data_IF_526301599320
#
_entry.id   IF_526301599320
#
_cell.length_a   1.000
_cell.length_b   1.000
_cell.length_c   1.000
_cell.angle_alpha   90.00
_cell.angle_beta   90.00
_cell.angle_gamma   90.00
#
_symmetry.space_group_name_H-M   'P 1'
#
loop_
_entity.id
_entity.type
_entity.pdbx_description
1 polymer ?
#
# COMPACT_ATOMS: atom_id res chain seq x y z
N UNK A 1 -49.45 45.42 -7.27
CA UNK A 1 -50.02 46.49 -7.88
C UNK A 1 -51.48 47.86 -6.56
N UNK A 2 -51.30 49.18 -6.76
CA UNK A 2 -51.17 49.59 -5.13
C UNK A 2 -51.88 49.53 -4.22
N UNK A 3 -51.51 49.79 -2.61
CA UNK A 3 -51.88 51.09 -2.05
C UNK A 3 -51.11 51.48 -0.69
N UNK A 4 -50.04 52.79 -0.99
CA UNK A 4 -49.46 53.04 -0.02
C UNK A 4 -49.41 54.11 0.94
N UNK A 5 -49.03 54.60 2.30
CA UNK A 5 -49.00 55.49 2.76
C UNK A 5 -49.75 55.51 3.92
N UNK A 6 -48.93 55.98 5.29
CA UNK A 6 -47.37 56.70 5.88
C UNK A 6 -47.09 57.05 6.98
N UNK A 7 -45.93 57.27 7.17
CA UNK A 7 -45.12 57.91 8.25
C UNK A 7 -45.23 57.24 9.63
N UNK A 8 -44.22 57.32 10.25
CA UNK A 8 -43.89 57.76 11.93
C UNK A 8 -42.64 57.37 11.79
N UNK A 9 -41.88 58.29 12.16
CA UNK A 9 -40.30 58.70 12.51
C UNK A 9 -40.08 59.01 13.65
N UNK A 10 -38.84 58.09 14.82
CA UNK A 10 -37.91 58.48 15.75
C UNK A 10 -37.25 57.28 16.14
N UNK A 11 -35.45 58.08 15.87
CA UNK A 11 -34.72 58.20 16.32
C UNK A 11 -34.92 58.32 18.00
N UNK A 12 -33.46 57.70 18.79
CA UNK A 12 -33.01 58.01 20.08
C UNK A 12 -31.41 57.43 19.85
N UNK A 13 -30.75 58.23 20.35
CA UNK A 13 -29.50 58.19 20.19
C UNK A 13 -28.72 58.23 21.92
N UNK A 14 -27.59 57.37 21.86
CA UNK A 14 -26.62 57.42 22.58
C UNK A 14 -25.12 56.97 22.22
N UNK A 15 -24.09 57.43 22.26
CA UNK A 15 -22.95 58.20 22.89
C UNK A 15 -22.45 57.74 24.31
N UNK A 16 -21.26 57.64 24.67
CA UNK A 16 -20.25 58.00 24.45
C UNK A 16 -18.89 56.92 24.87
N UNK A 17 -18.14 56.87 24.20
CA UNK A 17 -16.99 57.66 25.21
C UNK A 17 -15.43 56.73 24.39
N UNK A 18 -14.68 58.46 23.96
CA UNK A 18 -13.46 58.35 23.32
C UNK A 18 -12.46 58.79 24.47
N UNK A 19 -11.40 57.96 24.44
CA UNK A 19 -9.93 58.64 24.94
C UNK A 19 -8.57 58.14 24.07
N UNK A 20 -8.62 59.64 23.32
CA UNK A 20 -7.29 59.92 22.24
C UNK A 20 -5.94 60.29 23.41
N UNK A 21 -5.11 59.75 23.03
CA UNK A 21 -3.65 60.29 23.13
C UNK A 21 -2.67 59.90 22.17
N UNK A 22 -2.35 61.31 21.30
CA UNK A 22 -1.71 61.65 20.09
C UNK A 22 0.08 62.13 20.80
N UNK A 23 0.59 62.11 19.84
CA UNK A 23 2.01 62.84 19.22
C UNK A 23 3.28 62.19 19.47
N UNK A 24 4.36 62.67 18.56
CA UNK A 24 4.05 63.19 17.14
C UNK A 24 6.08 62.75 16.95
N UNK A 25 6.59 62.36 15.99
CA UNK A 25 7.36 63.29 15.19
C UNK A 25 8.06 62.47 13.63
N UNK A 26 8.22 63.71 13.04
CA UNK A 26 8.11 63.79 11.45
C UNK A 26 9.57 64.34 11.32
N UNK A 27 10.66 63.85 10.77
CA UNK A 27 11.78 64.23 9.85
C UNK A 27 12.46 63.50 9.07
N UNK A 28 12.80 64.38 7.95
CA UNK A 28 13.18 63.77 6.49
C UNK A 28 13.88 63.52 5.90
N UNK A 29 14.05 62.55 4.59
CA UNK A 29 14.76 62.68 3.90
C UNK A 29 16.72 62.38 3.57
N UNK A 30 17.58 61.39 3.02
CA UNK A 30 18.48 61.26 1.87
C UNK A 30 18.56 60.42 1.33
N UNK A 31 19.15 60.66 -0.13
CA UNK A 31 19.29 59.49 -1.27
C UNK A 31 20.63 58.71 -1.14
N UNK A 32 20.59 57.66 -1.59
CA UNK A 32 21.70 56.82 -2.56
C UNK A 32 22.81 55.60 -2.07
N UNK A 33 22.81 54.61 -2.64
CA UNK A 33 22.67 53.37 -2.64
C UNK A 33 24.45 52.44 -2.01
N UNK A 34 24.26 51.40 -1.45
CA UNK A 34 25.15 50.73 -1.20
C UNK A 34 25.19 48.75 -0.87
N UNK A 35 24.93 48.32 -2.01
CA UNK A 35 25.85 46.81 -2.04
C UNK A 35 25.43 45.79 -0.89
N UNK A 36 24.65 44.87 -1.78
CA UNK A 36 25.06 43.59 -1.27
C UNK A 36 25.27 43.05 0.23
N UNK A 37 24.55 42.27 1.15
CA UNK A 37 24.45 41.34 2.06
C UNK A 37 23.50 40.16 1.76
N UNK A 38 24.11 39.39 1.64
CA UNK A 38 23.39 37.62 1.45
C UNK A 38 22.89 36.95 2.94
N UNK A 39 21.22 36.51 3.04
CA UNK A 39 20.43 36.22 3.78
C UNK A 39 20.26 35.35 3.83
N UNK A 40 20.84 34.93 5.27
CA UNK A 40 21.18 33.66 5.80
C UNK A 40 20.23 32.62 5.59
N UNK A 41 20.22 31.49 5.30
CA UNK A 41 19.02 30.38 5.39
C UNK A 41 18.26 30.41 6.78
N UNK A 42 17.19 30.02 7.26
CA UNK A 42 16.40 29.96 8.31
C UNK A 42 17.11 28.44 9.23
N UNK A 43 17.22 28.70 10.59
CA UNK A 43 17.95 27.89 11.56
C UNK A 43 16.65 27.05 11.95
N UNK A 44 16.51 25.59 11.75
CA UNK A 44 16.24 24.82 12.64
C UNK A 44 16.12 24.35 13.67
N UNK A 45 15.01 25.09 14.67
CA UNK A 45 14.86 24.63 16.21
C UNK A 45 14.83 23.53 16.52
N UNK A 46 15.55 22.59 16.85
CA UNK A 46 15.26 21.49 17.79
C UNK A 46 15.21 21.30 18.97
N UNK A 47 14.32 21.01 19.49
CA UNK A 47 13.81 21.20 20.65
C UNK A 47 13.97 19.71 21.33
N UNK A 48 15.26 19.78 21.60
CA UNK A 48 15.73 18.06 22.89
C UNK A 48 14.94 18.69 23.60
N UNK A 49 14.15 17.34 24.19
CA UNK A 49 14.04 16.79 25.60
C UNK A 49 14.50 16.29 26.64
N UNK A 50 15.15 16.95 27.54
CA UNK A 50 16.01 16.85 28.88
C UNK A 50 15.52 15.91 29.82
N UNK A 51 16.05 14.89 29.59
CA UNK A 51 16.20 13.31 30.47
C UNK A 51 17.20 14.10 31.61
N UNK A 52 16.33 13.48 32.92
CA UNK A 52 16.77 13.84 34.22
C UNK A 52 17.65 12.84 34.75
N UNK A 53 18.76 12.52 35.46
CA UNK A 53 19.76 11.27 35.67
C UNK A 53 19.28 10.62 37.22
N UNK A 54 19.27 9.69 37.33
CA UNK A 54 19.98 8.51 37.84
C UNK A 54 21.25 8.39 38.21
N UNK A 55 21.14 8.32 39.71
CA UNK A 55 22.67 8.60 40.28
C UNK A 55 23.04 6.88 41.20
N UNK A 56 23.88 6.83 40.53
CA UNK A 56 24.82 5.67 41.06
C UNK A 56 24.64 5.16 42.43
N UNK A 57 24.91 3.93 42.46
CA UNK A 57 25.43 3.27 43.35
C UNK A 57 26.68 2.57 43.64
N UNK A 58 27.56 2.06 43.83
CA UNK A 58 29.13 1.21 43.45
C UNK A 58 28.62 -0.17 44.12
N UNK A 59 29.76 -1.25 43.57
CA UNK A 59 30.70 -1.43 44.17
C UNK A 59 31.32 -3.37 43.15
N UNK A 60 32.31 -2.88 42.75
CA UNK A 60 33.43 -4.20 42.27
C UNK A 60 33.00 -5.44 42.57
N UNK A 61 34.24 -6.18 41.61
CA UNK A 61 35.20 -7.11 41.75
C UNK A 61 35.55 -7.26 40.63
N UNK A 62 36.60 -7.33 40.18
CA UNK A 62 37.47 -7.53 39.17
C UNK A 62 37.49 -9.51 38.88
N UNK A 63 38.13 -9.79 37.48
CA UNK A 63 39.52 -9.42 36.76
C UNK A 63 39.43 -10.70 35.46
N UNK A 64 40.59 -10.11 34.79
CA UNK A 64 41.23 -10.80 33.73
C UNK A 64 40.60 -11.29 32.33
N UNK A 65 40.92 -11.15 30.98
CA UNK A 65 41.91 -11.18 30.48
C UNK A 65 41.70 -10.58 28.71
N UNK A 66 43.15 -9.65 28.47
CA UNK A 66 43.30 -9.05 27.70
C UNK A 66 43.86 -9.96 26.78
N UNK A 67 44.39 -10.67 25.47
CA UNK A 67 45.79 -9.86 24.91
C UNK A 67 45.10 -10.15 23.25
N UNK A 68 46.01 -8.97 22.12
CA UNK A 68 45.92 -8.49 21.19
C UNK A 68 47.32 -9.03 20.55
N UNK A 69 47.19 -9.36 19.20
CA UNK A 69 48.45 -8.75 17.89
C UNK A 69 48.76 -9.62 16.90
N UNK A 70 48.03 -9.40 15.63
CA UNK A 70 49.20 -8.71 14.27
C UNK A 70 50.20 -9.43 13.76
N UNK A 71 50.87 -9.71 13.14
CA UNK A 71 50.09 -8.99 11.36
C UNK A 71 50.73 -9.71 10.23
N UNK A 72 50.21 -9.01 8.87
CA UNK A 72 51.10 -9.29 7.12
C UNK A 72 51.95 -11.00 7.24
N UNK A 73 51.49 -11.25 5.54
CA UNK A 73 51.72 -10.89 4.46
C UNK A 73 51.27 -11.24 3.32
N UNK A 74 50.95 -10.97 2.17
CA UNK A 74 50.67 -11.33 0.65
C UNK A 74 51.83 -11.60 -0.43
N UNK A 75 51.88 -12.34 -1.59
CA UNK A 75 51.19 -13.14 -2.43
C UNK A 75 51.83 -13.45 -3.54
N UNK A 76 51.30 -14.46 -4.39
CA UNK A 76 51.70 -15.06 -5.93
C UNK A 76 51.63 -16.10 -6.03
N UNK A 77 50.84 -17.00 -7.06
CA UNK A 77 50.84 -17.10 -8.26
C UNK A 77 51.23 -17.80 -9.50
N UNK A 78 50.85 -18.68 -10.19
CA UNK A 78 51.19 -19.73 -11.41
C UNK A 78 51.01 -20.98 -10.74
N UNK A 79 50.42 -22.34 -11.63
CA UNK A 79 50.45 -22.79 -12.88
C UNK A 79 49.26 -24.15 -12.71
N UNK A 80 48.07 -24.13 -13.64
CA UNK A 80 48.56 -25.19 -14.54
C UNK A 80 48.96 -26.56 -14.42
N UNK A 81 48.66 -27.70 -14.71
CA UNK A 81 49.26 -28.80 -15.88
C UNK A 81 47.83 -29.76 -16.02
N UNK A 82 47.38 -30.37 -17.11
CA UNK A 82 46.50 -31.18 -17.60
C UNK A 82 46.97 -32.11 -18.20
N UNK A 83 45.93 -33.52 -18.18
CA UNK A 83 46.19 -34.36 -18.89
C UNK A 83 44.77 -35.41 -18.55
N UNK A 84 43.85 -35.78 -19.52
CA UNK A 84 43.95 -36.49 -20.64
C UNK A 84 43.35 -38.08 -19.43
N UNK A 85 42.64 -39.06 -20.32
CA UNK A 85 42.30 -39.78 -21.27
C UNK A 85 41.59 -40.59 -21.39
N UNK A 86 40.33 -41.07 -22.27
CA UNK A 86 39.67 -41.91 -22.75
C UNK A 86 38.74 -43.22 -22.10
N UNK A 87 37.99 -43.06 -22.35
CA UNK A 87 36.35 -43.88 -23.72
C UNK A 87 37.03 -45.24 -23.21
N UNK A 88 35.55 -46.40 -23.43
CA UNK A 88 34.48 -46.63 -23.95
C UNK A 88 33.49 -47.35 -23.60
N UNK A 89 31.95 -47.54 -23.35
CA UNK A 89 31.06 -48.27 -24.31
C UNK A 89 31.03 -49.47 -24.48
N UNK A 90 29.55 -50.58 -23.92
CA UNK A 90 29.06 -50.89 -24.91
C UNK A 90 28.01 -51.76 -23.71
N UNK A 91 27.06 -52.44 -24.32
CA UNK A 91 26.08 -52.79 -24.43
C UNK A 91 25.22 -53.81 -24.16
N UNK A 92 23.69 -53.85 -24.21
CA UNK A 92 23.00 -54.96 -23.61
C UNK A 92 22.56 -56.15 -24.49
N UNK A 93 21.96 -57.59 -23.88
CA UNK A 93 20.81 -57.49 -24.16
C UNK A 93 20.41 -58.60 -23.29
N UNK A 94 18.87 -59.51 -23.69
CA UNK A 94 17.70 -59.68 -22.28
C UNK A 94 17.39 -61.28 -21.97
N UNK A 95 17.09 -61.07 -20.95
CA UNK A 95 16.26 -62.65 -20.08
C UNK A 95 14.56 -62.58 -19.41
N UNK A 96 13.99 -62.78 -19.52
CA UNK A 96 12.78 -63.11 -18.93
C UNK A 96 12.32 -64.26 -19.29
N UNK A 97 11.89 -65.58 -18.09
CA UNK A 97 10.60 -65.04 -17.32
C UNK A 97 11.10 -65.94 -15.97
N UNK A 98 10.00 -65.84 -15.00
CA UNK A 98 9.52 -66.23 -14.01
C UNK A 98 8.17 -66.11 -13.37
N UNK A 99 6.94 -66.76 -13.47
CA UNK A 99 6.12 -66.46 -12.95
C UNK A 99 6.40 -66.73 -11.07
N UNK A 100 5.81 -66.24 -10.46
CA UNK A 100 4.95 -66.18 -9.07
C UNK A 100 3.90 -65.77 -8.85
N UNK A 101 2.72 -66.68 -8.45
CA UNK A 101 1.53 -66.29 -7.92
C UNK A 101 1.78 -66.00 -6.43
N UNK A 102 1.60 -64.68 -6.04
CA UNK A 102 1.70 -64.46 -4.96
C UNK A 102 0.08 -63.63 -4.22
N UNK A 103 -0.67 -64.49 -3.43
CA UNK A 103 -2.00 -63.88 -3.29
C UNK A 103 -2.14 -62.50 -3.27
N UNK A 104 -3.06 -61.87 -3.61
CA UNK A 104 -4.31 -60.57 -3.32
C UNK A 104 -4.58 -60.54 -2.05
N UNK A 105 -3.62 -59.62 -1.13
CA UNK A 105 -3.64 -58.98 0.16
C UNK A 105 -4.37 -57.47 0.36
N UNK A 106 -5.79 -57.96 -0.16
CA UNK A 106 -6.74 -56.69 -0.22
C UNK A 106 -5.96 -55.25 0.75
N UNK A 107 -5.76 -54.50 0.54
CA UNK A 107 -5.07 -53.48 0.87
C UNK A 107 -6.51 -52.80 1.60
N UNK A 108 -7.30 -52.80 2.71
CA UNK A 108 -8.23 -52.22 3.28
C UNK A 108 -7.57 -50.70 3.63
N UNK A 109 -7.27 -49.75 3.06
CA UNK A 109 -7.25 -48.49 3.22
C UNK A 109 -7.60 -47.47 2.09
N UNK A 110 -8.59 -47.69 2.25
CA UNK A 110 -8.83 -46.05 1.03
C UNK A 110 -9.61 -44.76 1.65
N UNK A 111 -10.69 -45.48 2.51
CA UNK A 111 -12.17 -44.72 3.27
C UNK A 111 -11.29 -43.47 4.62
N UNK A 112 -10.62 -44.39 5.66
CA UNK A 112 -10.24 -43.32 6.41
C UNK A 112 -9.20 -41.90 6.49
N UNK A 113 -8.73 -42.20 5.33
CA UNK A 113 -7.77 -41.17 4.89
C UNK A 113 -8.33 -39.99 3.76
N UNK A 114 -9.57 -40.29 3.08
CA UNK A 114 -10.34 -39.88 2.02
C UNK A 114 -11.20 -38.92 2.98
N UNK A 115 -12.06 -39.38 4.21
CA UNK A 115 -12.75 -38.44 5.21
C UNK A 115 -12.09 -37.52 6.05
N UNK A 116 -10.65 -37.49 6.12
CA UNK A 116 -9.86 -36.94 7.31
C UNK A 116 -9.81 -35.92 6.14
N UNK A 117 -8.80 -35.83 5.31
CA UNK A 117 -8.75 -35.07 3.91
C UNK A 117 -9.82 -34.47 3.34
N UNK A 118 -11.09 -34.89 3.81
CA UNK A 118 -11.94 -34.10 3.43
C UNK A 118 -12.48 -32.97 4.60
N UNK A 119 -12.60 -33.51 5.86
CA UNK A 119 -12.89 -33.10 6.51
C UNK A 119 -12.24 -31.85 7.28
N UNK A 120 -10.79 -31.84 6.55
CA UNK A 120 -9.35 -30.73 6.48
C UNK A 120 -9.90 -29.97 5.51
N UNK A 121 -10.13 -30.21 4.19
CA UNK A 121 -10.35 -29.33 3.29
C UNK A 121 -11.65 -28.27 3.62
N UNK A 122 -13.34 -29.20 4.24
CA UNK A 122 -14.40 -28.60 4.58
C UNK A 122 -13.69 -27.29 5.43
N UNK A 123 -13.47 -27.78 6.49
CA UNK A 123 -12.64 -26.98 7.75
C UNK A 123 -11.82 -25.55 7.40
N UNK A 124 -11.01 -26.03 6.28
CA UNK A 124 -10.11 -24.93 5.73
C UNK A 124 -10.92 -23.81 5.09
N UNK A 125 -12.19 -24.51 3.84
CA UNK A 125 -12.50 -23.63 3.30
C UNK A 125 -13.61 -22.79 4.68
N UNK A 126 -14.51 -23.39 5.25
CA UNK A 126 -14.57 -22.71 6.36
C UNK A 126 -14.40 -21.45 7.20
N UNK A 127 -13.16 -21.44 7.46
CA UNK A 127 -12.16 -20.67 8.15
C UNK A 127 -11.99 -19.36 6.97
N UNK A 128 -11.90 -19.70 5.52
CA UNK A 128 -11.97 -18.73 4.72
C UNK A 128 -13.01 -18.16 4.55
N UNK A 129 -14.00 -18.42 4.38
CA UNK A 129 -15.28 -17.64 4.27
C UNK A 129 -15.41 -16.90 5.62
N UNK A 130 -15.28 -17.53 6.87
CA UNK A 130 -15.28 -16.64 7.78
C UNK A 130 -14.35 -14.91 7.60
N UNK A 131 -12.92 -15.31 7.65
CA UNK A 131 -11.68 -14.57 7.43
C UNK A 131 -12.29 -13.45 6.20
N UNK A 132 -12.75 -14.08 5.30
CA UNK A 132 -13.33 -13.30 3.69
C UNK A 132 -14.55 -12.32 4.04
N UNK A 133 -15.29 -12.68 4.69
CA UNK A 133 -16.60 -11.89 4.77
C UNK A 133 -15.82 -10.62 6.20
N UNK A 134 -15.03 -11.13 7.37
CA UNK A 134 -14.51 -9.90 7.99
C UNK A 134 -13.72 -9.17 7.33
N UNK A 135 -12.84 -9.79 6.48
CA UNK A 135 -12.17 -9.08 4.90
C UNK A 135 -12.90 -7.91 4.44
N UNK A 136 -13.82 -8.07 4.03
CA UNK A 136 -15.06 -7.10 3.34
C UNK A 136 -15.49 -6.40 4.06
N UNK A 137 -16.36 -6.99 5.24
CA UNK A 137 -16.66 -5.62 6.70
C UNK A 137 -15.37 -4.61 6.94
N UNK A 138 -14.15 -5.36 6.86
CA UNK A 138 -13.04 -3.96 7.01
C UNK A 138 -13.13 -3.62 5.62
N UNK A 139 -12.92 -3.88 4.88
CA UNK A 139 -13.39 -2.91 3.78
C UNK A 139 -14.00 -2.16 3.41
N UNK A 140 -15.00 -2.20 3.80
CA UNK A 140 -16.31 -1.31 3.95
C UNK A 140 -16.45 -0.42 4.82
N UNK A 141 -15.80 -0.86 6.04
CA UNK A 141 -15.31 0.42 7.13
C UNK A 141 -14.09 1.47 7.05
N UNK A 142 -13.61 0.49 6.07
CA UNK A 142 -12.52 1.97 5.47
C UNK A 142 -12.92 2.89 5.07
N UNK A 143 -13.74 2.49 3.60
CA UNK A 143 -14.58 3.43 2.74
C UNK A 143 -15.26 4.16 3.30
N UNK A 144 -16.39 3.42 4.83
CA UNK A 144 -17.16 4.69 5.44
C UNK A 144 -16.31 5.65 6.24
N UNK A 145 -15.26 5.29 7.19
CA UNK A 145 -14.35 6.14 7.71
C UNK A 145 -13.83 6.98 6.77
N UNK A 146 -13.12 6.90 5.75
CA UNK A 146 -12.55 8.24 4.95
C UNK A 146 -13.55 9.08 4.71
N UNK A 147 -15.04 8.05 4.24
CA UNK A 147 -15.39 9.32 3.79
C UNK A 147 -16.40 9.76 4.90
N UNK A 148 -16.78 9.95 5.76
CA UNK A 148 -16.84 10.19 6.92
C UNK A 148 -16.04 11.54 7.65
N UNK A 149 -15.13 10.99 7.22
CA UNK A 149 -12.92 11.72 7.74
C UNK A 149 -13.41 13.10 7.16
N UNK A 150 -13.55 12.85 5.68
CA UNK A 150 -13.45 14.42 4.85
C UNK A 150 -14.71 14.99 5.07
N UNK A 151 -15.72 13.87 4.94
CA UNK A 151 -17.12 15.14 5.02
C UNK A 151 -17.66 15.74 5.81
N UNK A 152 -17.29 15.33 7.54
CA UNK A 152 -17.56 15.96 8.61
C UNK A 152 -16.32 16.67 8.78
N UNK A 153 -15.12 16.14 8.98
CA UNK A 153 -13.94 17.22 9.45
C UNK A 153 -13.27 17.75 8.14
N UNK A 154 -13.44 17.51 6.95
CA UNK A 154 -12.83 18.81 6.09
C UNK A 154 -13.45 18.85 5.20
N UNK A 155 -14.96 19.76 5.41
CA UNK A 155 -15.86 20.18 4.60
C UNK A 155 -16.25 19.44 3.21
N UNK A 156 -15.63 18.19 3.12
CA UNK A 156 -16.52 17.69 1.64
C UNK A 156 -15.39 17.33 0.49
N UNK A 157 -15.64 17.48 -0.47
CA UNK A 157 -15.08 17.60 -1.80
C UNK A 157 -15.97 18.81 -2.73
N UNK A 158 -14.56 19.13 -3.74
CA UNK A 158 -15.06 20.55 -4.03
C UNK A 158 -14.26 19.86 -5.93
N UNK A 159 -14.13 20.81 -6.74
CA UNK A 159 -13.22 21.09 -7.82
C UNK A 159 -12.10 21.78 -7.75
N UNK A 160 -11.91 22.35 -9.06
CA UNK A 160 -10.37 23.46 -9.12
C UNK A 160 -10.62 24.50 -8.52
N UNK A 161 -12.14 25.14 -8.34
CA UNK A 161 -12.51 26.55 -7.55
C UNK A 161 -11.64 26.43 -6.45
N UNK A 162 -12.03 25.10 -5.44
CA UNK A 162 -11.51 25.02 -3.92
C UNK A 162 -10.33 23.91 -4.21
N UNK A 163 -9.31 24.40 -4.22
CA UNK A 163 -7.90 23.45 -3.91
C UNK A 163 -8.27 22.67 -2.82
N UNK A 164 -8.51 23.47 -1.41
CA UNK A 164 -8.28 22.13 -0.17
C UNK A 164 -9.48 21.70 -0.38
N UNK A 165 -10.46 21.62 -1.04
CA UNK A 165 -12.09 20.47 -0.95
C UNK A 165 -11.47 19.62 -2.41
N UNK A 166 -10.81 19.99 -3.26
CA UNK A 166 -10.39 19.08 -4.17
C UNK A 166 -9.38 18.36 -3.68
N UNK A 167 -8.38 18.42 -3.31
CA UNK A 167 -7.53 17.26 -2.38
C UNK A 167 -7.92 16.68 -1.99
N UNK A 168 -9.29 16.29 -1.25
CA UNK A 168 -9.82 15.54 -0.03
C UNK A 168 -10.57 14.09 -1.40
N UNK A 169 -10.22 14.42 -2.78
CA UNK A 169 -10.75 13.73 -3.38
C UNK A 169 -9.59 11.96 -3.36
N UNK A 170 -8.45 12.84 -3.13
CA UNK A 170 -7.36 11.73 -3.23
C UNK A 170 -7.57 10.90 -2.35
N UNK A 171 -7.81 11.08 -0.58
CA UNK A 171 -7.33 10.25 0.22
C UNK A 171 -8.95 9.04 0.12
N UNK A 172 -9.98 9.73 -0.50
CA UNK A 172 -10.63 8.57 -0.80
C UNK A 172 -11.00 8.15 -2.38
N UNK A 173 -10.38 8.52 -3.03
CA UNK A 173 -9.93 7.16 -4.70
C UNK A 173 -8.61 7.00 -3.96
N UNK A 174 -8.08 6.89 -3.30
CA UNK A 174 -6.73 6.26 -3.31
C UNK A 174 -7.12 4.91 -1.93
N UNK A 175 -8.24 5.60 -1.22
CA UNK A 175 -8.55 3.99 -0.22
C UNK A 175 -9.46 3.34 -1.11
N UNK A 176 -10.47 3.77 -2.02
CA UNK A 176 -11.22 3.09 -2.55
C UNK A 176 -10.70 2.37 -4.29
N UNK A 177 -9.58 2.74 -4.58
CA UNK A 177 -8.66 2.12 -5.69
C UNK A 177 -7.82 1.18 -5.36
N UNK A 178 -6.50 1.53 -5.15
CA UNK A 178 -5.52 1.29 -4.09
C UNK A 178 -5.22 0.46 -3.06
N UNK A 179 -6.10 0.31 -2.20
CA UNK A 179 -6.75 -0.62 -1.29
C UNK A 179 -7.87 -1.29 -1.31
N UNK A 180 -9.21 -1.08 -1.16
CA UNK A 180 -10.20 -1.56 -1.03
C UNK A 180 -10.81 -2.45 -2.72
N UNK A 181 -10.37 -1.90 -3.95
CA UNK A 181 -10.62 -2.53 -5.05
C UNK A 181 -9.19 -3.58 -5.70
N UNK A 182 -7.90 -3.03 -4.81
CA UNK A 182 -7.12 -4.12 -4.96
C UNK A 182 -6.89 -4.88 -4.41
N UNK A 183 -6.93 -4.95 -2.71
CA UNK A 183 -6.87 -6.07 -2.23
C UNK A 183 -8.08 -7.35 -2.81
N UNK A 184 -9.27 -7.01 -3.20
CA UNK A 184 -10.08 -7.72 -3.59
C UNK A 184 -9.84 -7.95 -4.68
N UNK A 185 -9.37 -7.68 -5.74
CA UNK A 185 -9.03 -8.22 -6.87
C UNK A 185 -7.76 -9.20 -6.83
N UNK A 186 -7.16 -9.12 -6.01
CA UNK A 186 -5.89 -9.94 -5.86
C UNK A 186 -6.47 -11.13 -5.14
N UNK A 187 -7.70 -11.33 -4.40
CA UNK A 187 -8.62 -12.13 -3.30
C UNK A 187 -9.71 -12.83 -4.69
N UNK A 188 -9.75 -11.88 -5.88
CA UNK A 188 -10.84 -12.70 -6.84
C UNK A 188 -10.63 -14.22 -7.21
N UNK A 189 -9.35 -14.80 -7.34
CA UNK A 189 -8.94 -16.05 -8.02
C UNK A 189 -9.65 -17.00 -6.21
N UNK A 190 -9.72 -16.59 -5.29
CA UNK A 190 -9.66 -17.43 -4.23
C UNK A 190 -11.76 -16.83 -3.49
N UNK A 191 -11.67 -16.10 -3.61
CA UNK A 191 -13.42 -15.72 -3.08
C UNK A 191 -14.20 -16.16 -3.85
N UNK A 192 -14.26 -16.46 -5.06
CA UNK A 192 -14.46 -16.99 -6.55
C UNK A 192 -14.38 -18.15 -7.18
N UNK A 193 -13.74 -18.61 -6.13
CA UNK A 193 -13.06 -19.96 -6.91
C UNK A 193 -13.89 -21.33 -7.70
N UNK A 194 -15.07 -21.10 -7.89
CA UNK A 194 -15.96 -22.02 -8.35
C UNK A 194 -16.24 -21.50 -9.93
N UNK A 195 -15.79 -20.11 -10.01
CA UNK A 195 -15.74 -20.10 -11.40
C UNK A 195 -14.94 -20.17 -12.10
N UNK A 196 -15.26 -19.94 -13.25
CA UNK A 196 -14.37 -20.05 -15.45
C UNK A 196 -13.00 -19.71 -14.65
N UNK A 197 -11.92 -20.17 -14.97
CA UNK A 197 -10.69 -19.37 -15.16
C UNK A 197 -10.86 -18.32 -16.15
N UNK A 198 -11.52 -18.41 -17.30
CA UNK A 198 -11.63 -17.33 -18.21
C UNK A 198 -12.04 -15.99 -17.48
N UNK A 199 -13.21 -15.99 -16.87
CA UNK A 199 -13.85 -15.40 -16.27
C UNK A 199 -12.80 -14.50 -14.82
N UNK A 200 -12.58 -15.46 -14.64
CA UNK A 200 -11.67 -14.32 -13.29
C UNK A 200 -10.23 -13.79 -13.88
N UNK A 201 -10.01 -14.66 -14.88
CA UNK A 201 -9.10 -13.29 -15.21
C UNK A 201 -9.40 -12.18 -15.26
N UNK A 202 -10.34 -12.19 -16.77
CA UNK A 202 -10.74 -10.59 -16.91
C UNK A 202 -12.10 -10.06 -15.98
N UNK A 203 -12.11 -10.42 -14.87
CA UNK A 203 -12.89 -9.88 -13.14
C UNK A 203 -11.49 -9.79 -12.73
N UNK A 204 -10.55 -9.87 -12.71
CA UNK A 204 -9.38 -9.78 -11.74
C UNK A 204 -8.95 -8.05 -13.05
N UNK A 205 -8.77 -8.47 -14.31
CA UNK A 205 -8.19 -6.95 -15.03
C UNK A 205 -9.07 -6.23 -14.65
N UNK A 206 -10.59 -6.14 -14.58
CA UNK A 206 -11.15 -5.36 -15.09
C UNK A 206 -11.00 -4.69 -13.71
N UNK A 207 -11.28 -4.83 -12.11
CA UNK A 207 -11.37 -4.60 -11.28
C UNK A 207 -9.85 -3.65 -10.87
N UNK A 208 -8.56 -4.60 -11.35
CA UNK A 208 -7.00 -3.60 -11.68
C UNK A 208 -7.60 -2.36 -11.98
N UNK A 209 -8.15 -2.31 -13.33
CA UNK A 209 -8.69 -1.26 -14.69
C UNK A 209 -9.24 -0.24 -13.72
N UNK A 210 -10.05 -0.30 -12.92
CA UNK A 210 -11.18 0.84 -12.92
C UNK A 210 -10.33 1.04 -11.46
N UNK A 211 -9.71 0.58 -10.23
CA UNK A 211 -8.81 0.83 -9.53
C UNK A 211 -7.56 1.67 -10.13
N UNK A 212 -6.91 1.93 -11.17
CA UNK A 212 -6.04 2.69 -11.96
C UNK A 212 -7.11 3.54 -12.26
N UNK A 213 -7.82 3.76 -13.34
CA UNK A 213 -8.58 4.76 -13.56
C UNK A 213 -8.97 5.69 -11.91
N UNK A 214 -9.19 5.70 -10.93
CA UNK A 214 -9.30 6.18 -9.78
C UNK A 214 -8.37 6.75 -9.16
N UNK A 215 -7.27 5.90 -9.06
CA UNK A 215 -5.46 6.45 -8.96
C UNK A 215 -5.50 7.28 -9.79
N UNK A 216 -5.63 7.94 -10.53
CA UNK A 216 -4.89 8.87 -12.51
C UNK A 216 -6.09 9.66 -11.65
N UNK A 217 -7.06 9.42 -11.38
CA UNK A 217 -8.02 10.84 -11.15
C UNK A 217 -7.76 11.29 -9.55
N UNK A 218 -7.30 10.60 -8.63
CA UNK A 218 -6.95 10.47 -7.40
C UNK A 218 -5.72 11.52 -7.51
N UNK A 219 -4.72 11.44 -8.18
CA UNK A 219 -3.33 12.05 -8.25
C UNK A 219 -3.54 13.62 -9.03
N UNK A 220 -4.56 13.28 -10.18
CA UNK A 220 -4.80 14.95 -10.73
C UNK A 220 -5.34 15.78 -9.70
N UNK A 221 -6.22 15.33 -8.88
CA UNK A 221 -6.86 16.02 -7.85
C UNK A 221 -5.42 16.96 -7.02
N UNK A 222 -4.39 15.73 -6.65
CA UNK A 222 -3.48 16.18 -5.52
C UNK A 222 -2.76 17.22 -6.38
N UNK A 223 -2.14 17.26 -6.91
CA UNK A 223 -1.52 17.79 -8.07
C UNK A 223 -2.25 19.18 -8.48
N UNK A 224 -3.14 19.42 -9.05
CA UNK A 224 -4.09 20.57 -9.31
C UNK A 224 -4.21 20.95 -7.89
N UNK A 225 -4.54 20.21 -6.88
CA UNK A 225 -4.77 21.32 -5.53
C UNK A 225 -3.41 21.71 -5.09
N UNK A 226 -2.37 20.88 -5.14
CA UNK A 226 -1.10 21.95 -4.85
C UNK A 226 -0.58 22.78 -5.86
N UNK A 227 -1.26 22.62 -7.34
CA UNK A 227 -0.36 23.50 -8.35
C UNK A 227 -1.11 25.11 -8.10
N UNK A 228 -2.83 25.02 -8.29
CA UNK A 228 -3.79 25.86 -8.24
C UNK A 228 -4.18 26.76 -6.29
N UNK A 229 -3.47 26.06 -5.70
CA UNK A 229 -2.86 26.65 -3.97
C UNK A 229 -2.19 28.07 -4.65
N UNK A 230 -2.65 29.04 -3.11
CA UNK A 230 -2.09 30.23 -3.70
C UNK A 230 -1.30 30.60 -2.27
N UNK A 231 -0.32 30.37 -1.90
CA UNK A 231 0.96 30.17 -2.88
C UNK A 231 0.72 28.97 -3.08
N UNK A 232 1.75 28.47 -4.44
CA UNK A 232 1.37 27.10 -5.09
C UNK A 232 2.02 25.97 -3.79
N UNK A 233 2.01 24.56 -3.88
CA UNK A 233 2.93 23.51 -2.67
C UNK A 233 3.83 23.40 -3.60
N UNK A 234 4.90 22.86 -3.16
CA UNK A 234 5.68 22.11 -4.10
C UNK A 234 5.34 20.89 -4.09
N UNK A 235 5.22 20.13 -5.42
CA UNK A 235 5.23 18.72 -5.62
C UNK A 235 6.29 17.71 -5.23
N UNK A 236 6.06 16.25 -4.65
CA UNK A 236 6.97 15.18 -4.58
C UNK A 236 8.67 15.57 -3.98
N UNK A 237 7.56 16.06 -2.62
CA UNK A 237 9.15 16.38 -1.67
C UNK A 237 8.96 15.43 0.01
N UNK A 238 7.84 14.71 -0.77
CA UNK A 238 7.85 14.25 1.15
C UNK A 238 7.87 12.79 0.52
N UNK A 239 7.76 11.99 1.71
CA UNK A 239 8.22 10.59 1.69
C UNK A 239 7.29 9.48 1.12
N UNK A 240 6.14 9.98 1.60
CA UNK A 240 4.66 9.60 1.28
C UNK A 240 4.71 9.64 -0.47
N UNK A 241 4.81 10.54 -0.72
CA UNK A 241 4.79 10.86 -2.54
C UNK A 241 5.97 9.99 -3.02
N UNK A 242 6.81 10.07 -2.63
CA UNK A 242 8.15 9.08 -3.47
C UNK A 242 7.49 7.34 -3.44
N UNK A 243 6.95 7.15 -2.14
CA UNK A 243 6.51 5.88 -2.06
C UNK A 243 5.30 5.56 -2.56
N UNK A 244 4.63 6.73 -2.90
CA UNK A 244 2.94 6.10 -3.34
C UNK A 244 3.03 6.55 -4.56
N UNK A 245 4.16 7.18 -5.46
CA UNK A 245 3.98 7.35 -7.04
C UNK A 245 5.31 6.17 -7.36
N UNK A 246 6.07 5.24 -6.04
CA UNK A 246 6.47 4.05 -6.22
C UNK A 246 5.44 2.85 -6.40
N UNK A 247 4.74 2.82 -5.63
CA UNK A 247 3.28 1.82 -5.64
C UNK A 247 2.46 1.95 -6.88
N UNK A 248 1.86 3.33 -7.26
CA UNK A 248 1.49 3.81 -8.67
C UNK A 248 2.04 2.99 -10.22
N UNK A 249 3.71 3.36 -10.24
CA UNK A 249 4.36 2.69 -11.31
C UNK A 249 4.36 1.14 -11.16
N UNK A 250 4.94 0.59 -9.89
CA UNK A 250 4.72 -0.53 -10.00
C UNK A 250 3.54 -1.35 -10.32
N UNK A 251 2.18 -0.68 -9.69
CA UNK A 251 0.83 -1.04 -10.23
C UNK A 251 0.72 -1.26 -11.49
N UNK A 252 1.04 0.06 -12.15
CA UNK A 252 0.91 0.35 -13.69
C UNK A 252 1.68 -1.15 -14.56
N UNK A 253 2.83 -0.90 -14.00
CA UNK A 253 3.94 -1.76 -14.88
C UNK A 253 3.28 -3.55 -14.44
N UNK A 254 2.97 -3.97 -13.65
CA UNK A 254 2.11 -5.12 -13.15
C UNK A 254 0.95 -4.96 -13.96
N UNK A 255 -0.15 -4.31 -14.00
CA UNK A 255 -0.97 -4.06 -14.95
C UNK A 255 -0.76 -4.59 -16.49
N UNK A 256 -0.04 -3.66 -17.34
CA UNK A 256 0.42 -3.74 -18.60
C UNK A 256 1.26 -5.12 -18.61
N UNK A 257 2.34 -5.62 -17.94
CA UNK A 257 2.69 -7.26 -18.13
C UNK A 257 1.85 -8.31 -17.77
N UNK A 258 1.01 -8.17 -16.76
CA UNK A 258 0.25 -9.33 -16.66
C UNK A 258 -1.14 -9.24 -17.19
N UNK A 259 -1.35 -8.06 -18.49
CA UNK A 259 -2.31 -8.09 -19.58
C UNK A 259 -1.74 -8.96 -20.42
N UNK A 260 -0.46 -8.45 -20.89
CA UNK A 260 0.01 -8.78 -22.19
C UNK A 260 0.59 -10.37 -22.06
N UNK A 261 0.82 -10.81 -20.74
CA UNK A 261 1.38 -12.46 -20.64
C UNK A 261 0.08 -13.49 -20.37
N UNK A 262 -1.44 -12.93 -19.71
CA UNK A 262 -2.25 -13.58 -19.36
C UNK A 262 -3.74 -13.66 -20.04
N UNK A 263 -3.67 -12.07 -20.97
CA UNK A 263 -5.31 -12.00 -21.24
C UNK A 263 -4.78 -11.75 -22.80
N UNK A 264 -3.99 -10.85 -22.96
CA UNK A 264 -3.41 -11.34 -24.79
C UNK A 264 -2.55 -12.55 -25.13
N UNK A 265 -2.74 -12.78 -26.39
CA UNK A 265 -1.79 -13.69 -27.24
C UNK A 265 -0.66 -13.32 -27.55
N UNK A 266 -0.05 -14.28 -27.38
CA UNK A 266 1.31 -14.27 -27.92
C UNK A 266 2.42 -14.40 -27.06
N UNK A 267 2.47 -14.58 -25.69
CA UNK A 267 3.69 -14.84 -25.11
C UNK A 267 3.43 -16.65 -25.03
N UNK A 268 5.18 -16.82 -24.96
CA UNK A 268 5.23 -18.57 -24.96
C UNK A 268 5.07 -18.82 -23.61
N UNK A 269 4.34 -20.17 -23.95
CA UNK A 269 4.07 -20.91 -22.45
C UNK A 269 4.74 -20.88 -21.05
N UNK A 270 5.99 -21.15 -21.78
CA UNK A 270 7.27 -21.17 -20.76
C UNK A 270 8.01 -19.81 -19.80
N UNK A 271 7.74 -18.49 -20.80
CA UNK A 271 7.43 -17.22 -20.30
C UNK A 271 6.46 -17.46 -19.26
N UNK A 272 5.47 -17.37 -19.70
CA UNK A 272 4.36 -17.12 -18.90
C UNK A 272 4.42 -18.14 -17.29
N UNK A 273 5.08 -19.26 -17.33
CA UNK A 273 5.64 -19.84 -16.04
C UNK A 273 6.68 -19.40 -15.12
N UNK A 274 7.39 -18.86 -15.88
CA UNK A 274 8.69 -17.79 -15.36
C UNK A 274 8.13 -16.71 -14.97
N UNK A 275 7.27 -16.16 -15.40
CA UNK A 275 6.60 -14.56 -15.03
C UNK A 275 5.91 -14.76 -13.84
N UNK A 276 4.99 -16.02 -13.90
CA UNK A 276 4.02 -16.43 -12.58
C UNK A 276 4.49 -15.56 -11.38
N UNK A 277 5.94 -16.15 -10.82
CA UNK A 277 6.08 -15.58 -9.27
C UNK A 277 6.69 -14.48 -9.12
N UNK A 278 7.23 -13.61 -10.50
CA UNK A 278 7.29 -12.18 -10.11
C UNK A 278 5.91 -11.79 -10.01
N UNK A 279 4.99 -11.99 -11.35
CA UNK A 279 3.61 -11.21 -10.66
C UNK A 279 3.00 -11.27 -9.72
N UNK A 280 2.60 -12.39 -8.89
CA UNK A 280 2.63 -12.37 -7.45
C UNK A 280 2.92 -11.74 -6.56
N UNK A 281 4.68 -11.84 -6.59
CA UNK A 281 5.42 -11.14 -5.67
C UNK A 281 5.06 -10.01 -6.00
N UNK A 282 5.03 -9.08 -6.95
CA UNK A 282 5.30 -7.55 -7.12
C UNK A 282 3.65 -7.24 -6.84
N UNK A 283 2.58 -7.99 -7.37
CA UNK A 283 1.65 -7.65 -7.08
C UNK A 283 1.05 -7.40 -5.19
N UNK A 284 1.77 -8.61 -4.32
CA UNK A 284 1.83 -8.02 -2.99
C UNK A 284 2.65 -7.02 -2.57
N UNK A 285 3.85 -6.84 -3.15
CA UNK A 285 4.33 -5.82 -2.53
C UNK A 285 3.78 -4.35 -3.12
N UNK A 286 3.41 -4.31 -4.29
CA UNK A 286 2.56 -2.90 -4.91
C UNK A 286 1.21 -2.50 -3.89
N UNK A 287 0.96 -3.70 -3.61
CA UNK A 287 -0.48 -3.57 -2.14
C UNK A 287 -0.02 -3.39 -0.90
N UNK A 288 1.07 -3.52 -0.51
CA UNK A 288 1.53 -3.51 0.84
C UNK A 288 2.22 -2.21 1.39
N UNK A 289 3.09 -1.86 -0.18
CA UNK A 289 3.53 -0.68 -0.48
C UNK A 289 2.46 0.80 -0.70
N UNK A 290 1.10 0.30 -0.91
CA UNK A 290 0.21 1.26 -1.16
C UNK A 290 -0.36 1.43 0.42
N UNK A 291 -0.57 0.37 1.30
CA UNK A 291 -1.20 0.15 2.83
C UNK A 291 0.25 1.20 3.10
N UNK A 292 1.20 1.34 2.98
CA UNK A 292 2.31 2.16 4.29
C UNK A 292 1.82 3.43 3.08
N UNK A 293 1.80 4.06 2.16
CA UNK A 293 2.12 5.17 1.31
C UNK A 293 0.57 5.69 1.55
N UNK A 294 -0.58 5.18 2.38
CA UNK A 294 -1.91 5.58 2.71
C UNK A 294 -1.47 6.05 4.36
N UNK A 295 -0.89 5.23 4.81
CA UNK A 295 -0.64 5.75 6.47
C UNK A 295 0.45 6.92 7.02
N UNK A 296 0.98 6.60 5.47
CA UNK A 296 2.03 8.33 5.60
C UNK A 296 1.12 9.16 5.46
N UNK A 297 0.09 8.90 4.93
CA UNK A 297 -0.68 9.90 3.62
C UNK A 297 -1.56 10.42 4.87
N UNK A 298 -2.22 9.63 5.70
CA UNK A 298 -3.09 10.05 6.59
C UNK A 298 -2.26 10.79 7.49
N UNK A 299 -1.42 10.66 7.86
CA UNK A 299 -0.08 10.63 8.83
C UNK A 299 -0.17 12.15 8.42
N UNK A 300 0.89 12.70 7.62
CA UNK A 300 0.99 13.99 6.82
C UNK A 300 -0.28 14.60 6.80
N UNK A 301 -1.65 14.12 6.67
CA UNK A 301 -2.67 15.06 6.25
C UNK A 301 -3.17 15.80 8.00
N UNK A 302 -3.18 14.48 8.81
CA UNK A 302 -3.19 14.90 10.38
C UNK A 302 -2.47 15.91 10.61
N UNK A 303 -1.37 15.80 10.59
CA UNK A 303 -0.07 16.71 11.01
C UNK A 303 -0.40 18.32 10.46
N UNK A 304 -0.83 17.88 9.27
CA UNK A 304 -0.76 19.77 8.65
C UNK A 304 -2.19 20.36 8.68
N UNK A 305 -3.53 19.16 8.59
CA UNK A 305 -4.55 20.35 8.75
C UNK A 305 -5.61 20.25 10.03
N UNK A 306 -4.98 19.26 10.76
CA UNK A 306 -5.76 19.10 12.63
C UNK A 306 -4.66 19.70 13.40
N UNK A 307 -4.80 21.26 13.93
CA UNK A 307 -4.21 21.47 14.60
C UNK A 307 -4.13 21.07 16.42
N UNK A 308 -5.26 20.47 16.87
CA UNK A 308 -5.31 19.64 17.86
C UNK A 308 -4.99 18.68 17.83
N UNK A 309 -4.38 17.75 17.00
CA UNK A 309 -4.24 16.44 16.71
C UNK A 309 -3.41 15.81 18.03
N UNK A 310 -2.60 16.08 18.88
CA UNK A 310 -2.29 15.64 19.98
C UNK A 310 -2.90 15.59 21.33
N UNK A 311 -4.18 16.30 21.22
CA UNK A 311 -5.22 16.32 22.30
C UNK A 311 -6.41 15.23 22.21
N UNK A 312 -6.21 14.61 21.00
CA UNK A 312 -7.00 13.26 20.93
C UNK A 312 -8.24 14.06 20.16
N UNK A 313 -8.11 15.17 19.64
CA UNK A 313 -9.95 15.60 18.34
C UNK A 313 -9.91 14.57 18.02
N UNK A 314 -11.88 14.33 17.68
CA UNK A 314 -12.47 13.56 16.96
C UNK A 314 -11.89 13.18 15.56
N UNK A 315 -11.35 14.30 14.78
CA UNK A 315 -10.96 14.09 13.66
C UNK A 315 -9.86 13.50 13.34
N UNK A 316 -9.14 13.96 14.09
CA UNK A 316 -7.36 12.77 14.90
C UNK A 316 -7.61 11.40 15.07
N UNK A 317 -8.33 11.07 16.00
CA UNK A 317 -8.96 9.70 16.68
C UNK A 317 -9.81 8.94 15.39
N UNK A 318 -10.23 9.62 14.95
CA UNK A 318 -11.07 8.73 13.46
C UNK A 318 -9.90 8.48 12.00
N UNK A 319 -8.94 9.62 12.15
CA UNK A 319 -7.49 9.16 11.19
C UNK A 319 -6.70 8.17 11.62
N UNK A 320 -6.83 7.71 13.07
CA UNK A 320 -5.92 7.04 13.73
C UNK A 320 -6.98 5.37 13.34
N UNK A 321 -7.98 5.49 13.76
CA UNK A 321 -8.98 4.44 13.62
C UNK A 321 -8.77 3.92 12.20
N UNK A 322 -9.08 5.01 11.20
CA UNK A 322 -8.98 4.46 9.60
C UNK A 322 -7.60 4.07 9.33
N UNK A 323 -6.29 4.31 9.76
CA UNK A 323 -5.18 3.62 9.69
C UNK A 323 -5.24 2.53 10.37
N UNK A 324 -5.67 2.18 11.78
CA UNK A 324 -5.55 0.91 12.26
C UNK A 324 -6.50 -0.03 11.07
N UNK A 325 -7.55 0.15 10.64
CA UNK A 325 -8.39 -0.60 9.81
C UNK A 325 -7.30 -0.99 8.62
N UNK A 326 -6.82 0.22 7.84
CA UNK A 326 -6.17 0.27 6.89
C UNK A 326 -5.08 -1.66 7.32
N UNK A 327 -4.28 -0.88 8.15
CA UNK A 327 -3.57 -2.61 8.32
C UNK A 327 -4.26 -3.89 8.40
N UNK A 328 -5.52 -3.82 9.72
CA UNK A 328 -6.18 -4.89 9.81
C UNK A 328 -6.61 -5.80 8.56
N UNK A 329 -6.81 -4.62 7.13
CA UNK A 329 -7.25 -4.84 6.18
C UNK A 329 -6.65 -5.34 5.23
N UNK A 330 -4.94 -5.11 5.26
CA UNK A 330 -4.29 -4.93 4.31
C UNK A 330 -3.30 -6.84 5.04
N UNK A 331 -3.21 -6.80 6.16
CA UNK A 331 -2.69 -7.94 7.03
C UNK A 331 -3.95 -8.96 6.20
N UNK A 332 -4.78 -8.66 6.33
CA UNK A 332 -5.49 -10.19 6.41
C UNK A 332 -5.78 -10.70 5.11
N UNK A 333 -6.06 -9.54 3.84
CA UNK A 333 -5.77 -9.80 2.13
C UNK A 333 -4.56 -10.66 1.88
N UNK A 334 -3.11 -10.08 2.71
CA UNK A 334 -1.82 -10.86 2.29
C UNK A 334 -1.83 -12.22 2.98
N UNK A 335 -2.59 -12.29 4.10
CA UNK A 335 -3.17 -13.60 5.17
C UNK A 335 -3.52 -14.67 3.94
N UNK A 336 -5.33 -14.13 3.85
CA UNK A 336 -5.35 -14.69 2.72
C UNK A 336 -5.10 -15.67 1.51
N UNK A 337 -4.55 -14.15 0.41
CA UNK A 337 -3.44 -14.66 -0.48
C UNK A 337 -2.53 -15.18 -0.28
N UNK A 338 -1.69 -15.67 0.96
CA UNK A 338 -0.38 -16.42 0.88
C UNK A 338 -0.95 -17.62 1.83
N UNK A 339 -2.07 -18.03 2.26
CA UNK A 339 -2.21 -19.36 2.07
C UNK A 339 -2.67 -19.96 1.62
N UNK A 340 -1.70 -21.76 1.53
CA UNK A 340 -2.04 -22.29 0.50
C UNK A 340 -3.21 -23.25 0.91
N UNK A 341 -4.34 -23.48 1.29
CA UNK A 341 -4.93 -23.96 1.55
C UNK A 341 -6.13 -23.36 0.65
N UNK A 342 -6.29 -22.08 0.28
CA UNK A 342 -6.91 -21.69 0.10
C UNK A 342 -7.22 -20.88 -1.35
N UNK A 343 -6.27 -21.84 -2.22
CA UNK A 343 -5.79 -21.62 -3.45
C UNK A 343 -6.97 -22.13 -4.05
N UNK A 344 -6.59 -21.46 -5.05
CA UNK A 344 -8.08 -22.10 -6.69
C UNK A 344 -7.32 -23.51 -7.34
N UNK A 345 -8.35 -24.06 -6.86
CA UNK A 345 -7.73 -26.09 -7.30
C UNK A 345 -8.33 -25.33 -9.09
N UNK A 346 -7.84 -26.00 -9.67
CA UNK A 346 -7.76 -26.43 -11.29
C UNK A 346 -9.28 -27.25 -11.39
N UNK A 347 -10.62 -26.44 -12.15
CA UNK A 347 -11.49 -27.26 -12.54
C UNK A 347 -11.63 -28.40 -13.45
N UNK A 348 -12.29 -29.38 -13.59
CA UNK A 348 -12.34 -30.34 -14.71
C UNK A 348 -12.60 -28.61 -16.28
N UNK A 349 -13.50 -28.24 -15.96
CA UNK A 349 -13.73 -27.38 -17.82
C UNK A 349 -11.78 -26.61 -17.81
N UNK A 350 -11.00 -26.33 -16.97
CA UNK A 350 -10.09 -25.83 -17.21
C UNK A 350 -9.25 -26.69 -18.06
N UNK A 351 -9.24 -27.60 -18.32
CA UNK A 351 -8.50 -28.69 -18.33
C UNK A 351 -8.61 -28.69 -19.86
N UNK A 352 -9.76 -28.50 -20.38
CA UNK A 352 -10.58 -28.41 -22.17
C UNK A 352 -9.62 -27.87 -22.61
N UNK A 353 -9.30 -26.30 -21.64
CA UNK A 353 -8.14 -25.06 -22.02
C UNK A 353 -6.75 -25.33 -22.53
N UNK A 354 -6.33 -26.70 -21.68
CA UNK A 354 -5.37 -26.58 -21.95
C UNK A 354 -4.52 -27.77 -22.28
N UNK A 355 -5.71 -28.57 -23.17
CA UNK A 355 -5.85 -29.41 -24.26
C UNK A 355 -5.44 -29.01 -25.71
N UNK A 356 -5.91 -27.45 -26.31
CA UNK A 356 -5.92 -26.83 -27.30
C UNK A 356 -7.05 -27.30 -28.20
N UNK A 357 -8.12 -27.71 -27.64
CA UNK A 357 -9.11 -28.09 -28.20
C UNK A 357 -10.68 -27.13 -27.76
N UNK A 358 -10.05 -26.36 -29.10
CA UNK A 358 -10.97 -25.03 -29.84
C UNK A 358 -9.79 -23.96 -30.15
N UNK A 359 -9.75 -23.72 -31.41
CA UNK A 359 -9.12 -22.87 -32.41
C UNK A 359 -7.87 -23.08 -32.21
#
# INVERSE_FOLDING_TARGET
MPSENDKDIEIGNKVENVVVASSDNVESASDTPAAATVGAAPTAIVVVAAAKPATEDSAVHADATTTNGNTVTTPATVQKEVTATAAAQEQLPPSQPKLETGGLQANIEPMQQSNAGKMDEDAALTNFKVLYVVTQLCGLTMIILVSCWVGIHFGGVGGTANPRLEFNWHPLFMTIGLLFLYGNSILVYRGFRNVRKKTLKWTHAGIHLTAFVLTVIALITVFDSHNLANPPVPNMYSLHSWLGMGAVIVFGLQYVAGFTAYLAPGWRQALKVAYMPLHIYFGLFGFVLAIASALMGITEKALFAIPDYSSFSSAGVMGNCLGLVYVIFGALVVYLVTEGSYKRKPLPEDAVLLTGANE
#
